data_IF_848587685993
#
_entry.id   IF_848587685993
#
_cell.length_a   1.000
_cell.length_b   1.000
_cell.length_c   1.000
_cell.angle_alpha   90.00
_cell.angle_beta   90.00
_cell.angle_gamma   90.00
#
_symmetry.space_group_name_H-M   'P 1'
#
loop_
_entity.id
_entity.type
_entity.pdbx_description
1 polymer ?
#
# COMPACT_ATOMS: atom_id res chain seq x y z
N UNK A 1 28.48 -6.28 0.22
CA UNK A 1 27.22 -5.95 1.04
C UNK A 1 26.65 -6.10 -0.10
N UNK A 2 25.97 -7.57 -0.12
CA UNK A 2 24.88 -7.95 -0.78
C UNK A 2 23.49 -7.78 -0.37
N UNK A 3 22.15 -7.25 -0.89
CA UNK A 3 21.07 -7.82 -0.13
C UNK A 3 20.25 -8.95 -0.89
N UNK A 4 20.65 -9.55 -0.03
CA UNK A 4 20.19 -11.33 -0.31
C UNK A 4 19.45 -11.52 1.24
N UNK A 5 17.64 -10.73 0.87
CA UNK A 5 17.25 -11.12 2.25
C UNK A 5 15.90 -10.60 1.27
N UNK A 6 15.75 -9.55 0.34
CA UNK A 6 14.43 -8.89 -0.06
C UNK A 6 13.70 -10.07 -1.25
N UNK A 7 14.68 -10.77 -1.95
CA UNK A 7 13.99 -11.63 -2.90
C UNK A 7 12.74 -12.51 -3.03
N UNK A 8 12.37 -13.06 -1.53
CA UNK A 8 11.69 -13.81 -1.42
C UNK A 8 10.24 -13.20 -1.15
N UNK A 9 10.17 -12.23 -0.06
CA UNK A 9 9.26 -11.47 0.14
C UNK A 9 8.48 -10.55 -0.92
N UNK A 10 9.26 -10.01 -1.63
CA UNK A 10 8.73 -9.55 -2.85
C UNK A 10 8.18 -10.08 -4.41
N UNK A 11 8.77 -11.38 -3.92
CA UNK A 11 8.02 -12.22 -4.72
C UNK A 11 6.32 -12.49 -5.14
N UNK A 12 6.05 -12.10 -3.30
CA UNK A 12 4.14 -12.65 -3.31
C UNK A 12 3.89 -10.82 -2.83
N UNK A 13 4.67 -9.95 -3.09
CA UNK A 13 3.94 -8.40 -3.32
C UNK A 13 3.35 -8.15 -4.05
N UNK A 14 2.14 -7.50 -4.08
CA UNK A 14 1.34 -6.85 -4.90
C UNK A 14 1.42 -5.29 -4.50
N UNK A 15 1.03 -4.14 -5.29
CA UNK A 15 1.33 -2.79 -4.98
C UNK A 15 -0.20 -2.32 -5.44
N UNK A 16 -0.82 -1.01 -4.88
CA UNK A 16 -1.55 -0.11 -5.43
C UNK A 16 -0.56 1.58 -5.08
N UNK A 17 -0.95 1.90 -6.76
CA UNK A 17 -0.14 3.22 -6.73
C UNK A 17 -1.23 4.44 -6.64
N UNK A 18 -0.99 5.55 -6.02
CA UNK A 18 -2.09 6.65 -5.60
C UNK A 18 -1.64 8.06 -5.46
N UNK A 19 -2.58 8.88 -6.09
CA UNK A 19 -1.84 10.43 -6.34
C UNK A 19 -1.61 10.60 -4.32
N UNK A 20 -0.87 11.68 -4.56
CA UNK A 20 0.10 11.76 -2.71
C UNK A 20 -0.89 11.52 -1.58
N UNK A 21 -2.01 12.86 -1.90
CA UNK A 21 -3.08 13.31 -0.89
C UNK A 21 -4.26 11.95 -0.82
N UNK A 22 -4.29 11.04 -1.67
CA UNK A 22 -4.90 9.84 -1.59
C UNK A 22 -5.52 9.47 -0.20
N UNK A 23 -4.62 9.16 0.24
CA UNK A 23 -4.31 8.96 1.75
C UNK A 23 -4.63 9.81 2.86
N UNK A 24 -4.87 10.90 2.60
CA UNK A 24 -4.56 12.13 3.79
C UNK A 24 -6.45 11.85 4.57
N UNK A 25 -5.98 11.53 5.77
CA UNK A 25 -6.86 11.30 7.16
C UNK A 25 -7.43 10.26 7.55
N UNK A 26 -6.72 8.99 6.54
CA UNK A 26 -6.94 7.58 6.42
C UNK A 26 -5.71 6.82 6.53
N UNK A 27 -4.70 7.13 6.40
CA UNK A 27 -3.53 6.47 6.25
C UNK A 27 -2.96 5.83 7.60
N UNK A 28 -3.16 6.51 8.73
CA UNK A 28 -2.66 5.72 10.39
C UNK A 28 -3.74 4.55 10.38
N UNK A 29 -5.02 4.50 9.68
CA UNK A 29 -6.20 3.78 10.38
C UNK A 29 -5.56 2.72 9.43
N UNK A 30 -5.02 2.74 7.83
CA UNK A 30 -4.34 1.85 7.09
C UNK A 30 -3.93 1.03 7.74
N UNK A 31 -2.29 1.57 7.72
CA UNK A 31 -1.33 1.27 8.17
C UNK A 31 -1.58 0.08 10.10
N UNK A 32 -2.80 1.01 10.46
CA UNK A 32 -3.24 -0.24 11.47
C UNK A 32 -4.05 -1.16 11.35
N UNK A 33 -4.78 -1.19 10.38
CA UNK A 33 -5.60 -2.58 10.07
C UNK A 33 -5.06 -3.43 8.66
N UNK A 34 -4.16 -2.94 8.19
CA UNK A 34 -3.22 -3.98 7.28
C UNK A 34 -1.78 -3.75 7.29
N UNK A 35 -1.05 -5.24 7.00
CA UNK A 35 -0.17 -5.68 7.06
C UNK A 35 0.77 -4.57 5.76
N UNK A 36 0.58 -3.49 5.89
CA UNK A 36 1.49 -3.15 4.39
C UNK A 36 1.97 -1.98 4.87
N UNK A 37 2.95 -1.00 3.86
CA UNK A 37 3.86 -0.01 3.53
C UNK A 37 3.55 0.63 3.00
N UNK A 38 3.33 1.97 3.46
CA UNK A 38 3.33 3.38 2.75
C UNK A 38 4.52 4.10 2.41
N UNK A 39 4.97 4.44 1.18
CA UNK A 39 6.06 4.82 0.61
C UNK A 39 5.48 5.72 -0.32
N UNK A 40 6.14 7.25 0.10
CA UNK A 40 5.65 8.68 -0.60
C UNK A 40 6.99 8.55 -1.75
N UNK A 41 6.62 9.15 -3.09
CA UNK A 41 7.32 8.92 -4.15
C UNK A 41 6.86 10.06 -4.86
N UNK A 42 7.29 11.13 -4.69
CA UNK A 42 6.91 12.35 -5.34
C UNK A 42 5.12 12.96 -4.58
N UNK A 43 4.58 13.01 -6.10
CA UNK A 43 3.16 13.56 -6.21
C UNK A 43 2.08 11.79 -6.17
N UNK A 44 3.23 10.87 -5.48
CA UNK A 44 2.56 9.51 -6.03
C UNK A 44 2.85 8.92 -4.31
N UNK A 45 1.56 7.88 -4.10
CA UNK A 45 2.13 7.23 -2.80
C UNK A 45 2.22 5.41 -3.28
N UNK A 46 2.73 4.92 -3.05
CA UNK A 46 2.67 3.45 -3.21
C UNK A 46 2.53 2.23 -1.99
N UNK A 47 1.61 1.45 -1.85
CA UNK A 47 1.02 1.18 -0.74
C UNK A 47 1.49 -0.43 -1.55
N UNK A 48 2.40 -1.23 -0.51
CA UNK A 48 2.89 -2.43 -0.70
C UNK A 48 2.37 -3.98 0.22
N UNK A 49 2.11 -4.46 0.11
CA UNK A 49 1.72 -5.22 0.60
C UNK A 49 1.27 -7.27 -0.01
N UNK A 50 1.17 -7.96 0.76
CA UNK A 50 0.91 -9.01 -0.23
C UNK A 50 -0.73 -9.16 -0.86
N UNK A 51 -0.77 -10.26 -1.77
CA UNK A 51 -2.23 -10.23 -2.44
C UNK A 51 -3.95 -9.95 -1.27
N UNK A 52 -3.31 -10.48 -0.64
CA UNK A 52 -4.73 -10.90 0.59
C UNK A 52 -5.08 -9.21 1.18
N UNK A 53 -3.51 -9.04 1.89
CA UNK A 53 -3.75 -7.57 2.19
C UNK A 53 -3.91 -6.14 1.58
N UNK A 54 -3.72 -6.26 0.03
CA UNK A 54 -3.83 -5.39 -0.98
C UNK A 54 -4.70 -5.72 -1.37
N UNK A 55 -5.75 -6.71 -1.06
CA UNK A 55 -7.20 -7.08 -1.60
C UNK A 55 -8.21 -6.42 -0.72
N UNK A 56 -8.01 -6.51 0.73
CA UNK A 56 -8.85 -5.95 1.70
C UNK A 56 -8.42 -4.49 1.97
N UNK A 57 -7.01 -3.77 1.97
CA UNK A 57 -6.92 -2.50 1.53
C UNK A 57 -7.73 -2.19 0.43
N UNK A 58 -7.86 -2.66 -0.60
CA UNK A 58 -8.20 -2.11 -1.47
C UNK A 58 -9.91 -1.70 -1.72
N UNK A 59 -10.55 -2.47 -0.82
CA UNK A 59 -11.88 -2.32 -0.42
C UNK A 59 -12.23 -1.36 0.58
N UNK A 60 -10.96 -1.11 1.96
CA UNK A 60 -11.09 -0.56 2.65
C UNK A 60 -10.98 0.99 2.30
N UNK A 61 -9.93 1.02 0.94
CA UNK A 61 -9.81 2.54 0.37
C UNK A 61 -11.32 2.90 -0.40
N UNK A 62 -11.90 1.85 -1.19
CA UNK A 62 -12.91 2.54 -1.81
C UNK A 62 -14.12 2.82 -0.87
N UNK A 63 -14.54 2.33 0.39
CA UNK A 63 -15.22 2.59 1.15
C UNK A 63 -15.19 4.03 2.01
N UNK A 64 -13.42 4.00 1.70
CA UNK A 64 -13.32 5.89 2.41
C UNK A 64 -13.54 7.04 1.01
N UNK A 65 -13.90 6.75 0.09
CA UNK A 65 -13.66 7.05 -1.17
C UNK A 65 -12.55 7.99 -2.02
N UNK A 66 -11.28 6.51 -1.95
CA UNK A 66 -10.29 7.16 -2.71
C UNK A 66 -10.62 5.95 -4.03
N UNK A 67 -10.47 6.82 -5.25
CA UNK A 67 -10.63 5.82 -6.92
C UNK A 67 -9.06 5.31 -6.58
N UNK A 68 -9.39 3.94 -7.15
CA UNK A 68 -8.09 3.33 -7.70
C UNK A 68 -8.56 3.92 -9.35
N UNK A 69 -7.17 4.03 -9.55
CA UNK A 69 -7.10 4.03 -11.32
C UNK A 69 -6.78 3.09 -12.04
#
# INVERSE_FOLDING_TARGET
MSIMGAASRFRDSTQILLPAGALDGIREELEQRFTVSVHHEGDQVRILGSPVEIKDASDFLAMNGVTLA
#
